data_IF_081611524747
#
_entry.id   IF_081611524747
#
_cell.length_a   1.000
_cell.length_b   1.000
_cell.length_c   1.000
_cell.angle_alpha   90.00
_cell.angle_beta   90.00
_cell.angle_gamma   90.00
#
_symmetry.space_group_name_H-M   'P 1'
#
loop_
_entity.id
_entity.type
_entity.pdbx_description
1 polymer ?
#
# COMPACT_ATOMS: atom_id res chain seq x y z
N UNK A 1 14.47 0.82 -0.78
CA UNK A 1 13.99 1.52 0.98
C UNK A 1 12.72 1.53 1.21
N UNK A 2 12.65 1.40 2.58
CA UNK A 2 11.61 1.02 3.18
C UNK A 2 11.62 2.02 4.65
N UNK A 3 10.31 2.31 4.99
CA UNK A 3 10.00 3.32 5.88
C UNK A 3 8.84 2.99 6.87
N UNK A 4 9.20 2.63 8.14
CA UNK A 4 8.33 2.68 9.29
C UNK A 4 8.41 3.64 10.04
N UNK A 5 6.81 3.97 10.35
CA UNK A 5 6.49 5.14 11.31
C UNK A 5 5.81 5.13 12.80
N UNK A 6 6.41 4.14 13.29
CA UNK A 6 6.50 3.91 14.97
C UNK A 6 7.39 4.75 15.89
N UNK A 7 8.21 5.20 15.70
CA UNK A 7 9.67 5.46 16.27
C UNK A 7 10.32 6.27 15.43
N UNK A 8 10.24 7.78 15.27
CA UNK A 8 11.24 8.51 14.30
C UNK A 8 12.34 8.18 13.66
N UNK A 9 12.50 6.74 13.32
CA UNK A 9 13.26 5.93 12.73
C UNK A 9 13.55 5.32 11.63
N UNK A 10 14.53 5.52 10.72
CA UNK A 10 14.22 4.66 9.64
C UNK A 10 15.03 3.41 9.77
N UNK A 11 14.94 2.03 8.76
CA UNK A 11 15.33 1.34 8.59
C UNK A 11 15.76 0.95 7.19
N UNK A 12 16.95 0.72 7.28
CA UNK A 12 17.73 1.15 5.60
C UNK A 12 18.43 -0.26 5.49
N UNK A 13 18.09 -1.04 4.22
CA UNK A 13 19.13 -2.20 3.52
C UNK A 13 19.67 -1.88 2.34
N UNK A 14 21.17 -1.90 2.52
CA UNK A 14 21.73 -2.37 1.06
C UNK A 14 21.09 -3.56 0.67
N UNK A 15 21.25 -3.91 -0.78
CA UNK A 15 21.04 -4.98 -1.05
C UNK A 15 21.61 -6.33 -1.17
N UNK A 16 22.88 -6.02 -0.40
CA UNK A 16 23.48 -7.28 -0.41
C UNK A 16 24.66 -7.41 0.91
N UNK A 17 24.64 -6.15 1.75
CA UNK A 17 25.63 -6.43 2.77
C UNK A 17 24.98 -6.24 4.30
N UNK A 18 24.06 -5.44 4.59
CA UNK A 18 23.42 -5.14 5.66
C UNK A 18 22.06 -4.37 5.74
N UNK A 19 21.53 -4.51 7.51
CA UNK A 19 20.73 -3.80 7.95
C UNK A 19 21.24 -2.77 8.68
N UNK A 20 20.65 -1.16 8.29
CA UNK A 20 21.10 -0.31 9.09
C UNK A 20 19.49 -0.07 10.01
N UNK A 21 20.07 1.50 10.93
CA UNK A 21 18.92 2.58 11.69
C UNK A 21 19.79 3.11 11.26
N UNK A 22 18.55 4.47 10.98
CA UNK A 22 19.04 6.14 10.87
C UNK A 22 17.80 6.97 11.40
N UNK A 23 18.08 7.68 11.79
CA UNK A 23 17.28 8.64 12.00
C UNK A 23 16.53 9.23 10.78
N UNK A 24 15.16 9.78 10.63
CA UNK A 24 14.49 10.17 9.92
C UNK A 24 15.03 11.25 8.42
N UNK A 25 16.12 11.79 8.62
CA UNK A 25 17.13 12.82 8.20
C UNK A 25 18.35 11.80 7.12
N UNK A 26 17.73 10.64 7.36
CA UNK A 26 19.18 9.57 7.08
C UNK A 26 20.24 9.99 7.80
N UNK A 27 20.67 10.66 9.22
CA UNK A 27 21.85 10.78 10.29
C UNK A 27 21.88 9.97 11.10
N UNK A 28 22.72 9.61 11.58
CA UNK A 28 23.35 8.60 12.95
C UNK A 28 23.04 7.44 12.14
N UNK A 29 23.45 6.83 10.72
CA UNK A 29 23.26 5.48 10.64
C UNK A 29 24.38 4.68 11.27
N UNK A 30 23.46 3.31 12.08
CA UNK A 30 23.90 2.56 12.58
C UNK A 30 23.81 1.20 11.98
N UNK A 31 24.90 0.50 11.50
CA UNK A 31 24.70 -1.00 11.60
C UNK A 31 23.76 -1.94 12.54
N UNK A 32 22.65 -2.28 12.25
CA UNK A 32 21.90 -3.42 13.20
C UNK A 32 22.65 -4.84 12.47
N UNK A 33 22.60 -4.98 11.84
CA UNK A 33 23.23 -6.55 11.20
C UNK A 33 24.08 -6.38 9.90
N UNK A 34 25.51 -7.08 9.69
CA UNK A 34 25.80 -6.88 7.98
C UNK A 34 26.71 -8.46 7.98
N UNK A 35 26.81 -8.80 7.15
CA UNK A 35 27.61 -10.12 6.41
C UNK A 35 29.03 -10.03 7.33
N UNK A 36 29.67 -9.12 7.69
CA UNK A 36 30.95 -9.02 8.43
C UNK A 36 30.83 -9.08 9.52
N UNK A 37 29.79 -8.71 10.21
CA UNK A 37 29.54 -9.05 11.38
C UNK A 37 29.16 -10.41 12.14
N UNK A 38 28.05 -10.82 11.32
CA UNK A 38 27.91 -11.85 11.43
C UNK A 38 27.57 -12.81 9.68
N UNK A 39 28.69 -13.53 9.49
CA UNK A 39 28.82 -14.13 8.32
C UNK A 39 27.62 -15.76 8.04
N UNK A 40 27.20 -15.73 8.61
CA UNK A 40 25.75 -16.77 9.05
C UNK A 40 24.57 -16.42 8.26
N UNK A 41 24.30 -14.70 8.75
CA UNK A 41 23.28 -14.35 8.68
C UNK A 41 23.25 -14.82 6.69
N UNK A 42 22.03 -14.37 6.75
CA UNK A 42 21.03 -14.87 5.06
C UNK A 42 21.25 -13.53 4.78
N UNK A 43 21.82 -12.65 4.42
CA UNK A 43 21.81 -11.05 3.80
C UNK A 43 22.85 -11.04 2.26
N UNK A 44 22.16 -12.13 1.39
CA UNK A 44 23.01 -11.55 0.36
C UNK A 44 21.91 -11.23 -0.98
N UNK A 45 20.61 -11.32 -1.02
CA UNK A 45 19.99 -10.09 -1.95
C UNK A 45 18.42 -9.50 -1.07
N UNK A 46 18.78 -8.95 -0.10
CA UNK A 46 17.28 -8.53 0.56
C UNK A 46 16.36 -7.64 -0.58
N UNK A 47 15.98 -8.11 -0.30
CA UNK A 47 14.42 -7.53 -1.31
C UNK A 47 13.22 -6.38 -0.67
N UNK A 48 12.42 -7.06 0.64
CA UNK A 48 11.93 -6.32 1.56
C UNK A 48 12.48 -6.39 2.44
N UNK A 49 11.90 -5.21 3.73
CA UNK A 49 12.07 -5.17 4.81
C UNK A 49 10.80 -4.68 5.75
N UNK A 50 10.78 -5.81 6.79
CA UNK A 50 9.54 -4.92 7.88
C UNK A 50 10.12 -5.15 9.08
N UNK A 51 9.35 -4.13 10.15
CA UNK A 51 9.61 -3.95 11.19
C UNK A 51 8.62 -4.22 12.50
N UNK A 52 8.23 -4.27 13.33
CA UNK A 52 7.51 -5.35 14.13
C UNK A 52 7.99 -5.41 15.43
N UNK A 53 7.75 -4.78 16.54
CA UNK A 53 7.97 -4.95 17.74
C UNK A 53 9.63 -4.86 17.90
N UNK A 54 9.56 -5.85 18.63
CA UNK A 54 11.52 -5.88 18.94
C UNK A 54 11.77 -6.26 17.58
N UNK A 55 11.64 -6.97 16.50
CA UNK A 55 12.05 -7.75 15.47
C UNK A 55 12.19 -6.49 14.05
N UNK A 56 13.19 -6.72 13.32
CA UNK A 56 13.24 -6.55 11.83
C UNK A 56 13.09 -8.04 11.00
N UNK A 57 12.39 -8.19 10.17
CA UNK A 57 12.17 -9.00 9.21
C UNK A 57 12.63 -8.75 7.68
N UNK A 58 13.08 -9.64 7.28
CA UNK A 58 13.53 -9.23 5.53
C UNK A 58 13.67 -10.51 4.50
N UNK A 59 13.14 -10.17 3.68
CA UNK A 59 12.92 -11.39 2.20
C UNK A 59 14.41 -11.17 1.76
N UNK A 60 15.04 -12.01 1.87
CA UNK A 60 16.14 -12.80 0.73
C UNK A 60 15.35 -13.59 -0.64
N UNK A 61 16.67 -12.89 -1.35
CA UNK A 61 15.92 -13.50 -2.93
C UNK A 61 16.92 -14.57 -3.01
N UNK A 62 18.09 -14.79 -2.79
CA UNK A 62 19.03 -15.71 -2.80
C UNK A 62 19.09 -17.21 -1.86
N UNK A 63 19.02 -16.68 -0.59
CA UNK A 63 18.38 -18.02 0.26
C UNK A 63 16.70 -18.02 -0.08
N UNK A 64 16.30 -17.49 -0.78
CA UNK A 64 14.49 -17.86 -0.74
C UNK A 64 14.13 -17.78 0.74
N UNK A 65 14.06 -16.92 1.32
CA UNK A 65 13.67 -17.19 3.00
C UNK A 65 13.36 -15.92 3.67
N UNK A 66 12.63 -16.08 4.63
CA UNK A 66 12.11 -15.03 5.46
C UNK A 66 13.19 -15.13 6.47
N UNK A 67 14.08 -13.86 6.77
CA UNK A 67 14.65 -14.12 8.13
C UNK A 67 14.24 -12.69 9.32
N UNK A 68 14.63 -13.25 10.52
CA UNK A 68 14.50 -11.82 11.78
C UNK A 68 16.06 -11.80 12.19
N UNK A 69 15.93 -10.63 12.87
CA UNK A 69 17.01 -10.29 13.95
C UNK A 69 16.13 -9.40 14.74
N UNK A 70 16.83 -8.86 15.93
CA UNK A 70 16.09 -8.17 17.00
C UNK A 70 16.63 -6.99 16.19
N UNK A 71 16.02 -5.81 16.03
CA UNK A 71 16.06 -4.50 15.36
C UNK A 71 17.15 -3.51 16.08
N UNK A 72 17.79 -3.90 16.83
CA UNK A 72 18.92 -2.86 17.48
C UNK A 72 19.90 -3.25 17.78
N UNK A 73 19.69 -4.75 18.05
CA UNK A 73 20.94 -5.60 18.54
C UNK A 73 21.73 -6.41 17.24
N UNK A 74 21.14 -7.19 16.21
CA UNK A 74 20.89 -7.85 15.01
C UNK A 74 21.23 -9.42 16.17
N UNK A 75 20.94 -9.16 17.10
CA UNK A 75 20.84 -10.75 17.66
C UNK A 75 19.46 -11.59 17.54
N UNK A 76 19.69 -12.69 18.24
CA UNK A 76 18.56 -13.78 17.84
C UNK A 76 18.51 -13.92 16.71
N UNK A 77 18.91 -13.55 15.21
CA UNK A 77 18.81 -14.02 13.65
C UNK A 77 18.84 -15.21 13.53
N UNK A 78 17.24 -15.61 12.95
CA UNK A 78 17.19 -16.71 12.58
C UNK A 78 16.09 -17.12 11.11
N UNK A 79 16.07 -18.15 10.33
CA UNK A 79 15.11 -17.99 9.46
C UNK A 79 13.78 -18.37 10.17
N UNK A 80 12.44 -17.58 9.98
CA UNK A 80 11.35 -17.79 10.00
C UNK A 80 10.32 -18.48 9.07
N UNK A 81 11.14 -18.45 7.83
CA UNK A 81 10.17 -19.17 6.65
C UNK A 81 10.97 -19.17 5.59
N UNK A 82 11.06 -20.82 4.94
CA UNK A 82 11.72 -20.86 3.72
C UNK A 82 10.96 -20.99 2.47
N UNK A 83 10.82 -20.62 1.47
CA UNK A 83 9.86 -20.25 0.26
C UNK A 83 10.47 -21.28 -0.97
N UNK A 84 9.64 -21.80 -1.96
CA UNK A 84 10.12 -22.19 -2.94
C UNK A 84 10.59 -21.17 -3.80
N UNK A 85 9.95 -20.21 -3.93
CA UNK A 85 10.04 -18.99 -4.91
C UNK A 85 11.03 -18.02 -4.25
N UNK A 86 11.47 -17.01 -5.07
CA UNK A 86 11.86 -15.59 -4.51
C UNK A 86 10.70 -15.06 -4.17
N UNK A 87 10.72 -14.55 -2.97
CA UNK A 87 9.69 -13.74 -1.60
C UNK A 87 9.96 -12.13 -2.15
N UNK A 88 9.03 -11.72 -3.09
CA UNK A 88 9.20 -9.87 -3.26
C UNK A 88 8.62 -9.46 -2.55
N UNK A 89 7.64 -9.67 -1.59
CA UNK A 89 7.05 -8.35 -0.78
C UNK A 89 7.07 -8.90 0.76
N UNK A 90 7.03 -8.05 2.02
CA UNK A 90 6.91 -8.37 3.09
C UNK A 90 5.93 -7.60 4.01
N UNK A 91 4.95 -7.77 4.76
CA UNK A 91 4.33 -7.12 5.54
C UNK A 91 3.57 -7.86 6.64
N UNK A 92 3.92 -7.30 7.36
CA UNK A 92 3.30 -7.55 8.86
C UNK A 92 1.78 -7.57 9.04
N UNK A 93 1.27 -8.15 9.13
CA UNK A 93 -0.32 -8.07 9.80
C UNK A 93 -0.58 -8.43 10.67
N UNK A 94 -0.67 -7.58 11.66
CA UNK A 94 -1.14 -7.58 13.15
C UNK A 94 -2.12 -6.24 13.30
N UNK A 95 -3.35 -6.27 14.12
CA UNK A 95 -4.18 -5.39 14.81
C UNK A 95 -3.79 -4.26 14.96
N UNK A 96 -2.45 -4.21 16.07
CA UNK A 96 -1.45 -3.35 16.13
C UNK A 96 -1.22 -2.26 15.03
N UNK A 97 -1.34 -2.68 13.96
CA UNK A 97 -0.07 -2.02 12.94
C UNK A 97 -1.20 -1.35 12.08
N UNK A 98 -2.64 -1.68 12.30
CA UNK A 98 -3.99 -1.24 11.65
C UNK A 98 -4.99 -1.24 12.50
N UNK A 99 -4.34 -0.36 13.62
CA UNK A 99 -5.80 0.12 14.53
C UNK A 99 -7.09 0.82 13.91
N UNK A 100 -8.19 -0.15 14.59
CA UNK A 100 -9.22 0.34 14.04
C UNK A 100 -9.85 2.15 14.25
N UNK A 101 -9.55 3.08 13.69
CA UNK A 101 -10.34 4.60 14.12
C UNK A 101 -11.76 3.96 15.11
N UNK A 102 -11.49 4.48 15.95
CA UNK A 102 -12.81 4.76 16.61
C UNK A 102 -13.77 5.36 16.26
N UNK A 103 -13.90 6.16 15.26
CA UNK A 103 -14.66 6.86 14.10
C UNK A 103 -14.09 6.77 12.73
N UNK A 104 -14.93 6.38 11.71
CA UNK A 104 -14.01 5.63 10.23
C UNK A 104 -15.24 6.72 9.35
N UNK A 105 -14.93 8.17 9.40
CA UNK A 105 -15.44 8.71 8.17
C UNK A 105 -16.13 8.19 6.74
N UNK A 106 -14.90 6.96 6.32
CA UNK A 106 -15.42 6.15 5.38
C UNK A 106 -16.45 5.01 6.06
N UNK A 107 -17.03 5.20 6.59
CA UNK A 107 -17.48 3.89 7.33
C UNK A 107 -18.91 4.37 6.12
N UNK A 108 -19.34 2.97 5.42
CA UNK A 108 -20.94 2.81 4.33
C UNK A 108 -20.16 3.97 3.52
N UNK A 109 -19.07 3.52 3.30
CA UNK A 109 -18.45 4.60 1.74
C UNK A 109 -18.47 5.78 2.08
N UNK A 110 -18.47 6.22 2.97
CA UNK A 110 -18.92 7.89 3.79
C UNK A 110 -19.84 8.78 2.93
N UNK A 111 -20.62 7.66 2.33
CA UNK A 111 -21.91 8.55 1.44
C UNK A 111 -21.16 8.51 -0.09
N UNK A 112 -20.03 8.82 -0.28
CA UNK A 112 -19.77 8.87 -1.64
C UNK A 112 -19.98 7.90 -2.55
N UNK A 113 -19.94 8.24 -3.58
CA UNK A 113 -20.68 7.64 -4.92
C UNK A 113 -20.05 6.26 -5.58
N UNK A 114 -18.31 6.69 -5.50
CA UNK A 114 -17.36 5.91 -6.19
C UNK A 114 -16.43 5.82 -5.25
N UNK A 115 -15.41 5.85 -4.14
CA UNK A 115 -14.41 5.96 -3.64
C UNK A 115 -14.08 6.83 -2.27
N UNK A 116 -13.94 6.30 -1.21
CA UNK A 116 -13.98 7.21 -0.25
C UNK A 116 -12.85 6.70 0.18
N UNK A 117 -11.99 8.06 0.21
CA UNK A 117 -10.53 8.11 1.06
C UNK A 117 -10.30 8.50 2.26
N UNK A 118 -9.54 8.42 3.25
CA UNK A 118 -9.19 8.73 4.58
C UNK A 118 -8.41 9.95 4.15
N UNK A 119 -8.07 11.37 4.66
CA UNK A 119 -7.24 12.14 4.54
C UNK A 119 -6.99 12.99 5.82
N UNK A 120 -5.47 13.37 5.88
CA UNK A 120 -5.55 13.82 7.26
C UNK A 120 -6.26 15.49 7.31
N UNK A 121 -7.27 15.73 7.81
CA UNK A 121 -7.02 17.39 8.10
C UNK A 121 -5.88 18.23 8.08
N UNK A 122 -5.51 19.12 7.13
CA UNK A 122 -5.13 20.15 7.44
C UNK A 122 -4.89 21.01 8.38
N UNK A 123 -6.22 21.57 9.15
CA UNK A 123 -6.29 22.60 9.69
C UNK A 123 -5.78 21.94 11.46
N UNK A 124 -5.97 20.39 11.37
CA UNK A 124 -5.44 20.29 12.98
C UNK A 124 -4.05 19.48 13.13
N UNK A 125 -3.71 19.60 11.73
CA UNK A 125 -1.95 19.39 11.89
C UNK A 125 -1.20 20.59 13.12
N UNK A 126 -0.96 19.82 14.19
CA UNK A 126 0.00 20.57 15.27
C UNK A 126 -0.48 20.15 16.77
N UNK A 127 -1.74 19.27 16.58
CA UNK A 127 -2.18 19.88 18.10
C UNK A 127 -2.24 18.21 19.09
N UNK A 128 -1.49 17.08 18.06
CA UNK A 128 -1.08 15.72 18.21
C UNK A 128 -2.21 14.59 18.16
N UNK A 129 -3.33 15.44 17.66
CA UNK A 129 -4.48 14.10 17.27
C UNK A 129 -4.97 14.55 16.02
N UNK A 130 -4.16 13.23 14.91
CA UNK A 130 -5.06 13.14 13.72
C UNK A 130 -6.34 13.20 13.45
N UNK A 131 -7.03 14.22 13.32
CA UNK A 131 -8.70 13.89 12.65
C UNK A 131 -8.26 13.46 11.78
N UNK A 132 -8.70 12.44 11.46
CA UNK A 132 -9.21 12.06 9.69
C UNK A 132 -10.36 12.50 9.28
N UNK A 133 -10.35 13.22 7.76
CA UNK A 133 -11.62 13.52 7.11
C UNK A 133 -11.17 12.60 5.96
N UNK A 134 -12.96 12.50 5.69
CA UNK A 134 -13.29 11.57 4.04
C UNK A 134 -12.88 12.89 2.92
N UNK A 135 -12.98 12.39 2.09
CA UNK A 135 -12.37 12.46 0.80
C UNK A 135 -13.33 11.43 -0.51
N UNK A 136 -14.05 12.15 -1.19
CA UNK A 136 -14.40 11.00 -2.15
C UNK A 136 -13.78 11.93 -2.99
N UNK A 137 -13.46 10.56 -4.22
CA UNK A 137 -12.67 10.35 -5.13
C UNK A 137 -13.73 9.46 -6.46
N UNK A 138 -13.61 9.87 -7.96
CA UNK A 138 -14.17 9.16 -8.74
C UNK A 138 -13.19 8.31 -9.59
N UNK A 139 -13.14 7.50 -10.10
CA UNK A 139 -12.73 6.34 -11.12
C UNK A 139 -12.26 7.45 -12.38
N UNK A 140 -11.85 6.27 -13.13
CA UNK A 140 -10.79 7.56 -14.35
C UNK A 140 -11.68 7.80 -15.17
N UNK A 141 -11.72 8.92 -16.08
CA UNK A 141 -12.83 9.44 -16.87
C UNK A 141 -14.05 9.74 -16.21
N UNK A 142 -13.88 9.95 -14.78
CA UNK A 142 -14.91 10.60 -14.21
C UNK A 142 -14.46 11.78 -13.07
N UNK A 143 -15.29 13.04 -12.72
CA UNK A 143 -14.74 14.03 -11.90
C UNK A 143 -15.90 13.99 -10.71
N UNK A 144 -15.36 14.38 -9.71
CA UNK A 144 -16.15 14.89 -8.66
C UNK A 144 -16.80 16.32 -8.82
N UNK A 145 -18.06 16.33 -8.63
CA UNK A 145 -18.70 17.37 -8.77
C UNK A 145 -19.25 17.85 -7.47
N UNK A 146 -19.08 19.61 -7.63
CA UNK A 146 -19.46 20.32 -6.72
C UNK A 146 -19.73 19.95 -5.02
N UNK A 147 -20.58 18.87 -5.37
CA UNK A 147 -21.39 18.47 -3.76
C UNK A 147 -20.44 17.81 -3.31
N UNK A 148 -19.55 17.45 -3.63
CA UNK A 148 -17.72 16.53 -3.26
C UNK A 148 -18.31 14.98 -3.17
N UNK A 149 -19.76 14.62 -3.12
CA UNK A 149 -20.08 13.37 -3.21
C UNK A 149 -20.25 12.61 -4.32
N UNK A 150 -20.70 12.72 -5.44
CA UNK A 150 -21.25 12.26 -6.79
C UNK A 150 -20.33 12.34 -7.50
N UNK A 151 -20.25 11.62 -8.92
CA UNK A 151 -19.32 11.44 -10.23
C UNK A 151 -19.87 11.97 -11.43
N UNK A 152 -19.38 12.92 -12.12
CA UNK A 152 -19.49 13.25 -13.57
C UNK A 152 -19.05 12.45 -14.38
N UNK A 153 -19.51 12.09 -15.56
CA UNK A 153 -18.49 11.36 -16.68
C UNK A 153 -17.95 12.63 -17.47
N UNK A 154 -16.61 12.27 -17.76
CA UNK A 154 -15.74 13.19 -19.04
C UNK A 154 -15.39 12.02 -19.98
N UNK A 155 -16.36 11.03 -20.94
CA UNK A 155 -15.90 10.37 -20.98
C UNK A 155 -15.70 10.23 -22.35
N UNK A 156 -14.54 10.65 -23.55
CA UNK A 156 -14.27 11.31 -24.48
C UNK A 156 -15.16 10.77 -25.66
N UNK A 157 -15.01 11.42 -26.43
CA UNK A 157 -16.15 11.22 -27.83
C UNK A 157 -16.07 10.27 -28.31
N UNK A 158 -14.56 9.19 -28.30
CA UNK A 158 -14.73 7.95 -28.55
C UNK A 158 -14.95 6.86 -27.50
N UNK A 159 -15.61 7.14 -26.55
CA UNK A 159 -15.99 6.29 -24.97
C UNK A 159 -17.09 6.34 -25.12
N UNK A 160 -17.92 5.40 -24.64
CA UNK A 160 -19.39 5.33 -24.59
C UNK A 160 -19.55 5.24 -22.98
N UNK A 161 -20.37 5.71 -21.98
CA UNK A 161 -20.45 6.18 -20.94
C UNK A 161 -21.42 4.36 -20.18
N UNK A 162 -21.22 3.35 -19.38
CA UNK A 162 -22.22 2.44 -18.98
C UNK A 162 -22.94 3.22 -18.07
N UNK A 163 -24.93 2.60 -18.47
CA UNK A 163 -25.35 3.27 -17.84
C UNK A 163 -25.72 3.13 -16.40
N UNK A 164 -25.27 1.72 -15.65
CA UNK A 164 -25.86 1.71 -14.49
C UNK A 164 -24.25 1.58 -13.75
N UNK A 165 -22.77 1.96 -14.36
CA UNK A 165 -21.89 2.15 -13.74
C UNK A 165 -20.78 2.75 -13.57
N UNK A 166 -20.18 3.56 -13.22
CA UNK A 166 -19.21 4.57 -12.95
C UNK A 166 -18.16 4.12 -14.38
N UNK A 167 -17.99 3.83 -15.54
CA UNK A 167 -17.62 3.14 -16.32
C UNK A 167 -17.53 3.65 -17.91
N UNK A 168 -16.45 3.91 -18.48
CA UNK A 168 -16.08 4.32 -19.58
C UNK A 168 -15.65 3.45 -20.40
N UNK A 169 -16.11 2.74 -21.56
CA UNK A 169 -15.58 1.55 -22.78
C UNK A 169 -15.55 2.42 -23.93
N UNK A 170 -14.39 2.02 -24.63
CA UNK A 170 -14.47 1.73 -26.11
C UNK A 170 -15.97 1.74 -26.86
N UNK A 171 -15.65 2.66 -27.46
CA UNK A 171 -17.20 2.93 -28.69
C UNK A 171 -17.62 0.89 -29.40
N UNK A 172 -16.58 1.06 -29.74
CA UNK A 172 -16.65 -0.22 -30.40
C UNK A 172 -17.24 -1.68 -29.64
N UNK A 173 -16.68 -1.38 -28.37
CA UNK A 173 -17.13 -2.23 -27.51
C UNK A 173 -18.73 -2.79 -26.96
N UNK A 174 -18.72 -1.50 -27.44
CA UNK A 174 -20.92 -1.41 -27.05
C UNK A 174 -21.85 -2.27 -27.68
N UNK A 175 -21.40 -3.11 -28.48
CA UNK A 175 -22.06 -4.35 -29.64
C UNK A 175 -21.24 -5.59 -30.03
N UNK A 176 -20.37 -5.53 -29.27
CA UNK A 176 -19.50 -7.13 -29.12
C UNK A 176 -19.77 -8.15 -28.92
N UNK A 177 -21.13 -7.91 -28.58
CA UNK A 177 -21.44 -9.22 -27.90
C UNK A 177 -21.08 -9.63 -26.35
N UNK A 178 -20.30 -8.70 -25.72
CA UNK A 178 -19.93 -9.44 -24.26
C UNK A 178 -20.34 -7.94 -23.63
N UNK A 179 -20.37 -8.24 -22.12
CA UNK A 179 -20.88 -7.50 -20.86
C UNK A 179 -19.77 -6.73 -20.48
N UNK A 180 -19.28 -5.97 -21.57
CA UNK A 180 -18.14 -4.79 -20.63
C UNK A 180 -18.48 -4.08 -19.82
N UNK A 181 -19.68 -3.46 -19.71
CA UNK A 181 -20.15 -2.43 -18.69
C UNK A 181 -20.12 -3.30 -17.47
N UNK A 182 -20.49 -4.67 -17.63
CA UNK A 182 -20.53 -5.55 -16.12
C UNK A 182 -21.46 -4.93 -15.63
N UNK A 183 -22.95 -4.64 -16.23
CA UNK A 183 -24.21 -4.27 -15.78
C UNK A 183 -25.08 -5.90 -16.09
N UNK A 184 -24.74 -6.61 -17.10
CA UNK A 184 -25.87 -7.44 -17.10
C UNK A 184 -26.28 -6.99 -18.79
N UNK A 185 -26.00 -6.38 -19.49
CA UNK A 185 -26.83 -5.76 -20.53
C UNK A 185 -25.73 -5.67 -21.51
N UNK A 186 -26.67 -6.64 -22.51
CA UNK A 186 -25.59 -6.24 -24.25
C UNK A 186 -26.29 -5.07 -24.42
N UNK A 187 -26.01 -4.19 -25.03
CA UNK A 187 -26.05 -3.34 -25.27
C UNK A 187 -25.86 -3.28 -26.86
N UNK A 188 -27.08 -3.89 -27.57
CA UNK A 188 -27.10 -3.78 -29.24
C UNK A 188 -27.77 -2.28 -29.98
N UNK A 189 -26.99 -2.30 -30.80
CA UNK A 189 -27.72 -1.02 -31.48
C UNK A 189 -28.15 -1.35 -33.10
N UNK A 190 -29.35 -2.52 -33.06
CA UNK A 190 -30.01 -2.83 -34.28
C UNK A 190 -31.10 -2.48 -34.00
N UNK A 191 -31.78 -1.61 -34.24
CA UNK A 191 -33.08 -0.93 -34.93
C UNK A 191 -32.76 -0.94 -36.15
#
# INVERSE_FOLDING_TARGET
MMYQTLTNTLFISNREDYIGVADFDGNKLRMVISRQSNPYANLHHIFAISVFEDYIYWSDWETKSIERCHKYSGIDNKTVLSTIHRPMDLQIYHPMRQPWPQHNPCENNGGCEALCLLSPDPEIWGNGASVLRKTCACPLSFFLRPDGLTCQSNCSQSMFRCKDKLKCIPFWWKCDGQDDCGDGQLYSTFK
#
